data_IF_949754203287
#
_entry.id   IF_949754203287
#
_cell.length_a   1.000
_cell.length_b   1.000
_cell.length_c   1.000
_cell.angle_alpha   90.00
_cell.angle_beta   90.00
_cell.angle_gamma   90.00
#
_symmetry.space_group_name_H-M   'P 1'
#
loop_
_entity.id
_entity.type
_entity.pdbx_description
1 polymer ?
#
# COMPACT_ATOMS: atom_id res chain seq x y z
N UNK A 1 20.17 21.92 32.14
CA UNK A 1 19.87 20.89 32.33
C UNK A 1 18.52 20.45 31.38
N UNK A 2 18.24 19.13 31.70
CA UNK A 2 18.04 18.70 30.19
C UNK A 2 16.74 18.58 29.57
N UNK A 3 17.16 18.47 27.97
CA UNK A 3 15.45 17.69 27.27
C UNK A 3 16.12 17.06 26.25
N UNK A 4 16.98 16.16 27.04
CA UNK A 4 17.08 14.41 25.94
C UNK A 4 15.70 14.82 25.15
N UNK A 5 14.85 15.06 24.46
CA UNK A 5 13.84 14.38 23.65
C UNK A 5 14.23 13.54 22.75
N UNK A 6 14.91 11.80 23.74
CA UNK A 6 15.03 10.78 22.53
C UNK A 6 13.18 10.61 22.04
N UNK A 7 13.41 11.20 21.28
CA UNK A 7 12.13 11.07 20.00
C UNK A 7 12.71 9.44 19.61
N UNK A 8 12.16 8.23 20.16
CA UNK A 8 12.01 7.58 20.19
C UNK A 8 11.77 7.19 18.69
N UNK A 9 12.96 6.84 17.81
CA UNK A 9 12.12 7.04 16.45
C UNK A 9 11.53 6.05 15.98
N UNK A 10 10.61 5.53 16.64
CA UNK A 10 9.39 4.00 16.17
C UNK A 10 8.74 5.08 15.21
N UNK A 11 9.04 4.02 14.12
CA UNK A 11 8.03 4.47 12.74
C UNK A 11 6.55 4.03 13.59
N UNK A 12 5.61 4.59 13.12
CA UNK A 12 4.49 4.16 13.78
C UNK A 12 4.25 3.01 13.22
N UNK A 13 3.44 2.11 14.04
CA UNK A 13 3.18 0.14 13.80
C UNK A 13 2.05 0.42 12.86
N UNK A 14 1.24 1.22 12.76
CA UNK A 14 0.41 1.60 11.62
C UNK A 14 1.08 1.16 9.89
N UNK A 15 2.26 2.33 10.22
CA UNK A 15 3.04 2.62 9.37
C UNK A 15 3.87 1.24 8.61
N UNK A 16 4.39 0.67 9.71
CA UNK A 16 4.76 -0.66 9.29
C UNK A 16 3.56 -1.84 8.68
N UNK A 17 2.70 -2.08 9.45
CA UNK A 17 1.21 -2.13 9.29
C UNK A 17 0.97 -2.80 7.39
N UNK A 18 0.55 -1.36 7.46
CA UNK A 18 0.41 -1.02 5.88
C UNK A 18 1.40 -0.77 4.84
N UNK A 19 2.64 -0.81 4.93
CA UNK A 19 3.66 -1.53 4.43
C UNK A 19 3.73 -2.73 4.14
N UNK A 20 3.61 -3.72 5.34
CA UNK A 20 3.35 -5.34 5.48
C UNK A 20 2.59 -5.53 4.21
N UNK A 21 1.17 -5.39 4.50
CA UNK A 21 -0.10 -5.52 3.58
C UNK A 21 0.29 -5.46 2.42
N UNK A 22 0.87 -4.33 2.17
CA UNK A 22 1.11 -3.52 0.56
C UNK A 22 2.23 -4.18 -0.33
N UNK A 23 3.17 -4.82 0.41
CA UNK A 23 4.24 -5.33 0.27
C UNK A 23 3.46 -6.88 0.09
N UNK A 24 2.71 -7.73 0.76
CA UNK A 24 2.23 -8.97 0.01
C UNK A 24 1.11 -8.79 -0.72
N UNK A 25 0.41 -7.77 -1.15
CA UNK A 25 -0.51 -7.27 -1.96
C UNK A 25 0.33 -7.16 -3.44
N UNK A 26 1.24 -6.42 -3.65
CA UNK A 26 2.38 -6.28 -4.35
C UNK A 26 2.88 -7.98 -4.88
N UNK A 27 3.40 -8.81 -4.11
CA UNK A 27 4.39 -10.34 -4.72
C UNK A 27 2.87 -10.95 -4.71
N UNK A 28 1.72 -10.39 -4.17
CA UNK A 28 0.28 -11.75 -4.77
C UNK A 28 0.08 -11.44 -6.09
N UNK A 29 -0.07 -10.18 -6.42
CA UNK A 29 -0.34 -9.76 -7.72
C UNK A 29 0.63 -10.10 -9.17
N UNK A 30 2.03 -9.96 -8.24
CA UNK A 30 3.17 -10.49 -9.40
C UNK A 30 2.85 -11.92 -9.67
N UNK A 31 2.78 -12.62 -8.58
CA UNK A 31 2.72 -13.72 -8.79
C UNK A 31 1.45 -14.33 -9.38
N UNK A 32 -0.26 -13.54 -9.33
CA UNK A 32 -1.20 -13.75 -10.43
C UNK A 32 -0.67 -13.33 -11.98
N UNK A 33 0.19 -12.66 -11.72
CA UNK A 33 0.77 -11.87 -13.78
C UNK A 33 1.41 -12.64 -13.82
N UNK A 34 2.72 -13.02 -13.43
CA UNK A 34 3.24 -13.95 -14.07
C UNK A 34 2.71 -15.32 -14.41
N UNK A 35 1.84 -16.04 -13.08
CA UNK A 35 1.18 -17.43 -13.79
C UNK A 35 0.29 -17.60 -14.95
N UNK A 36 -0.27 -16.16 -15.11
CA UNK A 36 -1.52 -15.95 -15.67
C UNK A 36 -2.60 -16.46 -15.35
N UNK A 37 -2.78 -16.29 -14.17
CA UNK A 37 -3.93 -16.28 -13.24
C UNK A 37 -4.53 -15.27 -13.26
N UNK A 38 -4.27 -14.34 -13.56
CA UNK A 38 -4.82 -13.06 -13.10
C UNK A 38 -4.93 -12.24 -14.65
N UNK A 39 -6.07 -11.26 -14.48
CA UNK A 39 -5.93 -10.21 -15.52
C UNK A 39 -5.91 -8.65 -14.53
N UNK A 40 -5.10 -7.92 -14.59
CA UNK A 40 -4.94 -6.60 -13.96
C UNK A 40 -5.97 -5.74 -14.32
N UNK A 41 -7.15 -5.79 -13.08
CA UNK A 41 -8.75 -4.97 -13.60
C UNK A 41 -8.30 -3.30 -13.46
N UNK A 42 -7.21 -3.03 -12.85
CA UNK A 42 -7.06 -1.65 -12.48
C UNK A 42 -6.03 -1.22 -13.74
N UNK A 43 -6.51 -0.12 -14.85
CA UNK A 43 -6.03 -0.01 -16.05
C UNK A 43 -4.88 0.92 -16.32
N UNK A 44 -4.67 1.56 -14.87
CA UNK A 44 -3.41 2.41 -14.49
C UNK A 44 -2.51 1.33 -14.86
N UNK A 45 -2.72 0.05 -13.96
CA UNK A 45 -1.29 -1.42 -13.27
C UNK A 45 -1.60 -1.77 -14.84
N UNK A 46 -2.39 -1.75 -15.79
CA UNK A 46 -2.59 -2.57 -16.89
C UNK A 46 -1.06 -2.23 -17.96
N UNK A 47 -1.40 -0.66 -17.84
CA UNK A 47 -0.78 0.30 -18.71
C UNK A 47 0.31 0.18 -18.21
N UNK A 48 0.98 0.53 -16.83
CA UNK A 48 2.06 0.70 -16.33
C UNK A 48 2.86 -0.99 -16.57
N UNK A 49 2.97 -2.00 -16.68
CA UNK A 49 2.64 -3.74 -16.88
C UNK A 49 2.90 -3.44 -18.38
N UNK A 50 1.89 -3.13 -19.72
CA UNK A 50 2.51 -3.16 -20.87
C UNK A 50 3.32 -2.36 -21.31
N UNK A 51 3.62 -1.12 -20.59
CA UNK A 51 4.89 -0.31 -20.88
C UNK A 51 6.11 -0.75 -20.42
N UNK A 52 6.03 -0.98 -19.43
CA UNK A 52 7.20 -1.16 -18.67
C UNK A 52 7.53 -2.39 -18.20
N UNK A 53 6.85 -3.80 -18.29
CA UNK A 53 6.78 -5.17 -17.79
C UNK A 53 6.23 -5.05 -16.36
N UNK A 54 6.90 -6.51 -15.84
CA UNK A 54 6.69 -6.12 -14.44
C UNK A 54 7.16 -5.42 -13.26
N UNK A 55 8.81 -5.02 -14.08
CA UNK A 55 9.32 -4.24 -12.74
C UNK A 55 9.01 -2.66 -13.07
N UNK A 56 8.17 -2.45 -13.74
CA UNK A 56 7.35 -1.16 -14.09
C UNK A 56 5.89 -1.03 -13.03
N UNK A 57 5.34 -2.45 -12.73
CA UNK A 57 4.10 -2.29 -12.65
C UNK A 57 5.01 -2.35 -11.03
N UNK A 58 5.71 -3.35 -10.63
CA UNK A 58 6.43 -3.24 -9.17
C UNK A 58 6.60 -1.81 -8.65
N UNK A 59 7.50 -0.52 -9.38
CA UNK A 59 7.84 0.19 -9.02
C UNK A 59 6.59 1.03 -9.41
N UNK A 60 5.39 1.21 -10.13
CA UNK A 60 4.12 2.20 -9.89
C UNK A 60 3.51 1.81 -8.67
N UNK A 61 3.11 0.32 -8.09
CA UNK A 61 2.70 0.16 -7.14
C UNK A 61 3.35 0.46 -5.58
N UNK A 62 4.37 0.39 -5.84
CA UNK A 62 5.41 0.75 -4.77
C UNK A 62 5.44 1.96 -4.40
N UNK A 63 5.45 3.30 -5.61
CA UNK A 63 5.47 4.39 -5.36
C UNK A 63 4.09 5.46 -5.04
N UNK A 64 2.84 4.34 -5.66
CA UNK A 64 1.85 4.70 -4.98
C UNK A 64 1.25 4.50 -3.80
N UNK A 65 2.62 3.98 -3.04
CA UNK A 65 1.90 3.16 -1.30
C UNK A 65 3.04 4.08 -0.99
N UNK A 66 4.56 3.51 -1.15
CA UNK A 66 5.55 4.52 -0.32
C UNK A 66 5.82 5.91 -0.55
N UNK A 67 5.16 6.76 -1.34
CA UNK A 67 4.82 8.38 -1.53
C UNK A 67 4.33 8.52 -0.57
N UNK A 68 2.89 8.26 -0.44
CA UNK A 68 2.03 8.42 0.51
C UNK A 68 2.14 7.99 2.22
N UNK A 69 3.29 6.92 2.26
CA UNK A 69 3.85 6.30 3.75
C UNK A 69 4.63 7.89 4.13
N UNK A 70 6.06 8.18 2.57
CA UNK A 70 6.80 9.19 3.08
C UNK A 70 5.87 9.96 3.61
N UNK A 71 5.20 10.93 2.73
CA UNK A 71 4.88 11.97 3.25
C UNK A 71 3.99 12.29 4.67
N UNK A 72 3.40 11.02 5.09
CA UNK A 72 2.51 10.61 5.84
C UNK A 72 3.71 10.86 7.07
N UNK A 73 4.93 9.86 6.99
CA UNK A 73 5.80 10.10 8.73
C UNK A 73 6.58 11.48 8.15
N UNK A 74 6.55 12.26 7.01
CA UNK A 74 7.69 13.46 6.61
C UNK A 74 6.23 14.29 7.30
N UNK A 75 4.99 14.52 7.36
CA UNK A 75 3.98 15.41 8.46
C UNK A 75 4.13 15.25 9.67
N UNK A 76 4.37 13.75 10.00
CA UNK A 76 4.33 13.53 11.68
C UNK A 76 4.26 14.93 12.52
N UNK A 77 5.37 15.73 12.19
CA UNK A 77 5.69 16.47 13.43
C UNK A 77 4.61 17.90 13.49
N UNK A 78 3.68 17.77 12.18
CA UNK A 78 3.05 19.09 12.19
C UNK A 78 1.58 18.59 12.26
N UNK A 79 1.16 17.33 11.99
CA UNK A 79 -0.50 16.86 12.01
C UNK A 79 -0.62 15.34 12.32
N UNK A 80 -0.18 14.93 13.42
CA UNK A 80 0.07 13.49 13.74
C UNK A 80 -1.07 12.83 13.61
N UNK A 81 -2.75 13.87 14.62
CA UNK A 81 -4.04 12.98 13.91
C UNK A 81 -4.46 12.86 12.89
N UNK A 82 -4.26 14.14 12.00
CA UNK A 82 -4.59 13.66 10.43
C UNK A 82 -3.88 12.40 9.73
N UNK A 83 -2.56 12.36 9.93
CA UNK A 83 -1.84 11.06 9.64
C UNK A 83 -1.94 9.60 9.83
N UNK A 84 -2.57 9.68 11.56
CA UNK A 84 -3.24 8.70 11.77
C UNK A 84 -4.87 8.16 11.11
N UNK A 85 -5.24 9.43 11.03
CA UNK A 85 -6.44 9.10 10.74
C UNK A 85 -6.70 8.92 8.76
N UNK A 86 -5.44 9.30 8.10
CA UNK A 86 -5.35 8.97 7.06
C UNK A 86 -4.89 7.41 6.87
N UNK A 87 -3.65 6.94 7.41
CA UNK A 87 -3.50 5.76 7.83
C UNK A 87 -4.91 4.95 7.78
N UNK A 88 -5.21 5.14 8.87
CA UNK A 88 -6.55 3.96 9.15
C UNK A 88 -7.43 3.58 7.80
N UNK A 89 -7.63 5.30 7.42
CA UNK A 89 -8.81 4.84 6.28
C UNK A 89 -8.02 4.42 5.10
N UNK A 90 -6.52 4.69 4.69
CA UNK A 90 -6.38 3.93 3.64
C UNK A 90 -6.46 2.18 4.22
N UNK A 91 -6.02 1.76 5.44
CA UNK A 91 -6.37 0.33 6.07
C UNK A 91 -7.66 0.10 5.65
N UNK A 92 -8.68 1.19 6.03
CA UNK A 92 -9.95 0.36 6.12
C UNK A 92 -9.77 0.15 4.77
N UNK A 93 -9.83 1.00 3.42
CA UNK A 93 -10.36 1.10 2.65
C UNK A 93 -9.74 -0.20 1.60
N UNK A 94 -8.73 -0.70 1.81
CA UNK A 94 -7.51 -1.71 1.62
C UNK A 94 -7.90 -3.20 1.55
N UNK A 95 -8.78 -3.08 2.85
CA UNK A 95 -9.80 -4.11 3.56
C UNK A 95 -10.82 -4.17 2.68
N UNK A 96 -11.42 -3.04 2.52
CA UNK A 96 -12.99 -3.35 1.83
C UNK A 96 -13.07 -3.93 0.15
N UNK A 97 -11.70 -2.81 -0.38
CA UNK A 97 -11.26 -3.24 -1.25
C UNK A 97 -11.30 -5.09 -1.48
N UNK A 98 -10.09 -5.47 -0.62
CA UNK A 98 -10.04 -6.51 -0.77
C UNK A 98 -11.00 -7.73 -0.64
N UNK A 99 -12.05 -7.33 0.50
CA UNK A 99 -12.96 -8.19 0.78
C UNK A 99 -14.26 -7.92 -0.66
N UNK A 100 -14.32 -6.81 -1.24
CA UNK A 100 -15.36 -6.48 -2.09
C UNK A 100 -14.70 -7.51 -3.85
N UNK A 101 -13.48 -7.26 -3.26
CA UNK A 101 -12.52 -7.96 -4.78
C UNK A 101 -12.89 -9.42 -4.67
N UNK A 102 -12.65 -10.00 -3.38
CA UNK A 102 -12.72 -11.56 -2.91
C UNK A 102 -14.19 -11.75 -3.37
N UNK A 103 -15.67 -11.32 -2.53
CA UNK A 103 -16.83 -11.34 -2.68
C UNK A 103 -17.23 -11.28 -4.35
N UNK A 104 -16.64 -10.52 -4.69
CA UNK A 104 -17.31 -9.76 -6.34
C UNK A 104 -16.92 -11.10 -7.22
N UNK A 105 -15.48 -11.52 -7.24
CA UNK A 105 -14.46 -12.72 -7.94
C UNK A 105 -15.33 -13.90 -7.43
N UNK A 106 -15.31 -14.60 -6.01
CA UNK A 106 -16.13 -15.49 -5.58
C UNK A 106 -17.19 -16.09 -5.51
N UNK A 107 -18.27 -14.83 -6.81
CA UNK A 107 -19.24 -15.33 -7.19
C UNK A 107 -19.31 -16.82 -8.09
N UNK A 108 -18.11 -16.95 -8.41
CA UNK A 108 -17.20 -18.45 -9.47
C UNK A 108 -16.64 -19.42 -8.56
N UNK A 109 -16.78 -19.69 -7.49
CA UNK A 109 -17.17 -20.91 -7.16
C UNK A 109 -17.51 -21.25 -6.68
#
# INVERSE_FOLDING_TARGET
MPADHRRTSHVLRETVILATMCLGDLLFTSYLLATGHGIEANPVMALAYSRFGPYGFVLVKAALVGIPLVIAETSRPYCESLVIRSLRTAIAAYGLLWFLGTVAINRWV
#
